data_IF_940879158623
#
_entry.id   IF_940879158623
#
_cell.length_a   1.000
_cell.length_b   1.000
_cell.length_c   1.000
_cell.angle_alpha   90.00
_cell.angle_beta   90.00
_cell.angle_gamma   90.00
#
_symmetry.space_group_name_H-M   'P 1'
#
loop_
_entity.id
_entity.type
_entity.pdbx_description
1 polymer ?
#
# COMPACT_ATOMS: atom_id res chain seq x y z
N UNK A 1 -12.26 11.53 27.00
CA UNK A 1 -11.96 12.44 25.57
C UNK A 1 -13.14 11.67 24.31
N UNK A 2 -13.98 12.90 23.62
CA UNK A 2 -14.73 12.02 22.65
C UNK A 2 -14.05 12.00 21.60
N UNK A 3 -14.03 10.64 21.03
CA UNK A 3 -13.91 10.95 19.15
C UNK A 3 -15.04 10.73 18.19
N UNK A 4 -15.54 11.76 17.50
CA UNK A 4 -16.72 11.28 16.38
C UNK A 4 -16.15 11.08 14.82
N UNK A 5 -16.23 10.08 14.61
CA UNK A 5 -15.77 9.38 14.09
C UNK A 5 -17.16 9.43 12.41
N UNK A 6 -17.14 10.49 11.26
CA UNK A 6 -17.84 10.69 10.31
C UNK A 6 -17.61 9.83 8.60
N UNK A 7 -18.56 9.23 8.34
CA UNK A 7 -18.33 8.63 7.49
C UNK A 7 -18.95 9.31 6.13
N UNK A 8 -18.41 10.16 5.54
CA UNK A 8 -19.01 11.14 4.06
C UNK A 8 -19.55 10.02 3.23
N UNK A 9 -19.64 9.20 2.97
CA UNK A 9 -19.48 8.01 1.57
C UNK A 9 -21.25 7.15 2.03
N UNK A 10 -21.80 7.28 0.81
CA UNK A 10 -22.90 7.27 0.48
C UNK A 10 -23.55 5.62 0.70
N UNK A 11 -22.33 5.00 1.25
CA UNK A 11 -22.38 3.22 1.77
C UNK A 11 -21.80 3.07 2.83
N UNK A 12 -22.40 2.06 3.81
CA UNK A 12 -22.28 2.22 5.07
C UNK A 12 -20.30 1.49 4.92
N UNK A 13 -19.42 2.22 5.70
CA UNK A 13 -17.80 1.74 5.91
C UNK A 13 -17.52 0.72 6.84
N UNK A 14 -16.56 0.02 6.47
CA UNK A 14 -15.55 -0.89 8.01
C UNK A 14 -14.47 -0.12 7.45
N UNK A 15 -13.71 0.60 8.27
CA UNK A 15 -11.97 0.89 8.21
C UNK A 15 -11.01 1.36 9.05
N UNK A 16 -9.97 1.41 8.66
CA UNK A 16 -9.19 1.95 10.17
C UNK A 16 -9.40 3.45 10.40
N UNK A 17 -9.51 3.64 11.26
CA UNK A 17 -9.54 5.06 12.05
C UNK A 17 -8.15 5.00 12.75
N UNK A 18 -7.66 6.24 12.40
CA UNK A 18 -6.28 7.09 12.49
C UNK A 18 -6.43 8.35 13.36
N UNK A 19 -6.02 8.49 14.76
CA UNK A 19 -6.46 9.27 15.57
C UNK A 19 -5.05 10.17 16.00
N UNK A 20 -4.71 11.47 16.57
CA UNK A 20 -3.20 11.72 17.07
C UNK A 20 -3.57 11.82 18.12
N UNK A 21 -2.51 12.18 19.17
CA UNK A 21 -2.75 12.49 20.33
C UNK A 21 -0.86 13.43 20.74
N UNK A 22 -0.98 14.51 21.44
CA UNK A 22 0.55 15.04 21.79
C UNK A 22 0.24 14.48 23.50
N UNK A 23 1.69 14.02 23.22
CA UNK A 23 1.81 14.09 25.46
C UNK A 23 3.64 14.44 25.16
N UNK A 24 3.70 15.14 26.58
CA UNK A 24 5.31 15.03 26.90
C UNK A 24 6.23 13.99 26.31
N UNK A 25 7.24 14.35 25.85
CA UNK A 25 8.18 13.35 26.32
C UNK A 25 8.61 12.83 27.54
N UNK A 26 8.23 11.73 28.04
CA UNK A 26 8.54 10.85 29.01
C UNK A 26 9.70 9.99 28.82
N UNK A 27 10.79 9.38 29.72
CA UNK A 27 11.72 8.72 29.40
C UNK A 27 11.44 7.55 28.58
N UNK A 28 11.86 7.50 26.88
CA UNK A 28 11.52 6.50 26.21
C UNK A 28 10.05 6.37 25.19
N UNK A 29 10.12 5.87 24.51
CA UNK A 29 9.32 5.80 23.30
C UNK A 29 7.68 5.29 23.60
N UNK A 30 7.58 5.20 25.09
CA UNK A 30 5.83 4.79 25.27
C UNK A 30 4.98 5.88 25.78
N UNK A 31 3.48 6.01 25.35
CA UNK A 31 2.77 7.22 25.75
C UNK A 31 2.58 6.59 26.93
N UNK A 32 2.18 8.22 27.52
CA UNK A 32 2.71 8.26 29.54
C UNK A 32 1.71 7.43 30.08
N UNK A 33 0.29 6.74 29.24
CA UNK A 33 -0.69 6.24 30.12
C UNK A 33 -1.21 5.19 29.15
N UNK A 34 -1.70 4.09 29.41
CA UNK A 34 -2.73 3.59 28.36
C UNK A 34 -3.92 3.74 28.28
N UNK A 35 -4.41 3.50 26.98
CA UNK A 35 -6.26 4.44 26.76
C UNK A 35 -7.02 2.57 26.77
N UNK A 36 -8.31 3.37 27.29
CA UNK A 36 -9.42 2.26 26.40
C UNK A 36 -10.25 2.96 25.51
N UNK A 37 -10.89 2.06 24.38
CA UNK A 37 -11.39 3.17 23.35
C UNK A 37 -13.14 2.26 23.59
N UNK A 38 -13.62 3.04 24.24
CA UNK A 38 -15.38 2.30 24.26
C UNK A 38 -16.69 2.44 23.18
N UNK A 39 -17.10 2.37 22.45
CA UNK A 39 -18.32 2.51 22.12
C UNK A 39 -19.58 2.76 22.93
N UNK A 40 -20.70 3.84 22.41
CA UNK A 40 -21.71 4.21 23.39
C UNK A 40 -22.51 3.28 24.33
N UNK A 41 -22.62 2.02 23.53
CA UNK A 41 -23.03 0.21 24.72
C UNK A 41 -22.17 0.53 25.21
N UNK A 42 -20.86 1.07 25.56
CA UNK A 42 -19.63 0.00 26.69
C UNK A 42 -18.94 -1.04 26.11
N UNK A 43 -19.02 -1.42 24.88
CA UNK A 43 -18.20 -2.24 24.12
C UNK A 43 -16.69 -1.80 23.86
N UNK A 44 -16.03 -2.40 24.66
CA UNK A 44 -14.15 -1.70 24.32
C UNK A 44 -13.91 -2.07 22.96
N UNK A 45 -13.56 -1.51 22.43
CA UNK A 45 -13.09 -1.59 21.06
C UNK A 45 -11.64 -1.85 20.86
N UNK A 46 -11.11 -3.18 20.20
CA UNK A 46 -9.64 -3.28 20.17
C UNK A 46 -8.72 -2.06 19.14
N UNK A 47 -7.53 -1.15 20.39
CA UNK A 47 -6.74 -0.43 19.59
C UNK A 47 -5.42 -0.87 19.39
N UNK A 48 -4.94 -0.10 18.33
CA UNK A 48 -2.94 -0.15 18.22
C UNK A 48 -2.52 1.05 18.28
N UNK A 49 -1.54 1.08 19.07
CA UNK A 49 -0.80 2.26 19.74
C UNK A 49 0.88 1.92 18.31
N UNK A 50 0.90 3.14 17.98
CA UNK A 50 2.36 3.84 17.04
C UNK A 50 3.28 4.72 17.38
N UNK A 51 4.04 4.86 17.82
CA UNK A 51 5.25 5.60 17.96
C UNK A 51 5.48 6.06 16.70
N UNK A 52 5.34 7.73 16.58
CA UNK A 52 5.96 8.24 15.15
C UNK A 52 6.72 9.53 15.87
N UNK A 53 7.63 9.57 15.23
CA UNK A 53 8.84 10.34 14.99
C UNK A 53 8.73 11.73 14.28
N UNK A 54 7.10 12.46 14.24
CA UNK A 54 7.09 13.39 13.59
C UNK A 54 6.62 14.40 14.69
N UNK A 55 7.21 15.97 14.33
CA UNK A 55 7.27 17.10 15.52
C UNK A 55 5.45 17.25 15.48
N UNK A 56 5.04 17.71 16.63
CA UNK A 56 3.57 17.96 16.86
C UNK A 56 3.20 19.25 16.23
N UNK A 57 1.88 19.31 15.71
CA UNK A 57 1.91 20.75 14.91
C UNK A 57 1.27 21.65 15.29
N UNK A 58 1.51 21.91 17.34
CA UNK A 58 1.45 22.79 18.10
C UNK A 58 2.88 22.46 19.18
N UNK A 59 3.78 23.23 18.85
CA UNK A 59 4.80 22.60 19.65
C UNK A 59 4.69 23.47 21.55
N UNK A 60 4.97 22.16 22.17
CA UNK A 60 5.45 22.88 23.61
C UNK A 60 6.74 22.00 23.55
N UNK A 61 7.31 22.77 24.12
CA UNK A 61 9.15 22.07 24.38
C UNK A 61 8.97 20.75 24.96
N UNK A 62 9.44 19.74 24.14
CA UNK A 62 9.45 17.96 24.43
C UNK A 62 8.00 17.53 23.92
N UNK A 63 7.21 18.41 23.04
CA UNK A 63 6.04 17.40 22.92
C UNK A 63 6.23 16.22 21.71
N UNK A 64 5.69 14.35 21.82
CA UNK A 64 5.76 14.13 21.01
C UNK A 64 3.97 13.61 20.68
N UNK A 65 4.22 13.37 19.12
CA UNK A 65 2.38 12.78 18.85
C UNK A 65 2.74 11.47 18.50
N UNK A 66 1.59 10.96 18.99
CA UNK A 66 1.89 9.24 18.98
C UNK A 66 0.17 9.15 18.10
N UNK A 67 0.42 8.05 17.08
CA UNK A 67 -0.54 7.29 16.84
C UNK A 67 -1.53 6.20 17.07
N UNK A 68 -2.74 6.60 16.90
CA UNK A 68 -3.29 5.41 17.53
C UNK A 68 -4.54 4.79 15.91
N UNK A 69 -4.77 3.73 16.32
CA UNK A 69 -5.56 3.01 14.84
C UNK A 69 -6.41 2.12 15.58
N UNK A 70 -7.45 2.13 15.00
CA UNK A 70 -8.55 1.02 15.36
C UNK A 70 -9.83 0.69 14.48
N UNK A 71 -10.30 -0.41 13.89
CA UNK A 71 -11.29 -0.63 13.14
C UNK A 71 -12.55 0.18 13.80
N UNK A 72 -13.16 0.80 12.81
CA UNK A 72 -14.53 1.39 12.70
C UNK A 72 -15.80 1.11 11.78
N UNK A 73 -16.81 0.54 12.11
CA UNK A 73 -17.97 0.58 11.33
C UNK A 73 -18.98 1.08 11.42
N UNK A 74 -19.07 2.36 10.20
CA UNK A 74 -20.06 3.76 10.36
C UNK A 74 -21.06 3.82 8.85
N UNK A 75 -22.11 4.19 9.45
CA UNK A 75 -23.26 3.94 8.48
C UNK A 75 -22.91 4.97 7.67
N UNK A 76 -23.89 4.94 6.06
CA UNK A 76 -23.47 5.95 5.34
C UNK A 76 -24.14 7.62 5.38
N UNK A 77 -23.17 8.53 4.81
CA UNK A 77 -23.43 9.75 5.41
C UNK A 77 -23.54 10.23 6.58
N UNK A 78 -22.80 9.13 7.75
CA UNK A 78 -23.08 8.87 9.37
C UNK A 78 -22.14 9.04 9.87
N UNK A 79 -22.22 9.06 11.32
CA UNK A 79 -21.54 9.03 12.36
C UNK A 79 -21.08 7.75 13.19
N UNK A 80 -19.97 7.66 14.37
CA UNK A 80 -20.13 6.78 15.03
C UNK A 80 -19.57 7.56 16.18
N UNK A 81 -20.03 7.58 17.62
CA UNK A 81 -19.00 8.22 18.51
C UNK A 81 -18.17 7.09 19.24
N UNK A 82 -16.89 7.32 19.74
CA UNK A 82 -16.38 6.63 20.60
C UNK A 82 -15.96 7.64 21.79
N UNK A 83 -15.30 6.56 23.18
CA UNK A 83 -15.08 7.57 24.01
C UNK A 83 -13.25 7.17 24.73
N UNK A 84 -12.78 7.94 24.56
CA UNK A 84 -11.19 7.23 24.86
C UNK A 84 -10.91 7.89 26.45
N UNK A 85 -10.35 6.77 26.83
CA UNK A 85 -10.40 6.37 28.82
C UNK A 85 -9.23 6.59 29.15
N UNK A 86 -8.22 7.52 29.60
CA UNK A 86 -7.20 6.98 30.01
C UNK A 86 -7.13 5.97 31.29
N UNK A 87 -6.13 5.38 31.17
CA UNK A 87 -6.44 3.93 32.42
C UNK A 87 -4.77 3.66 32.91
N UNK A 88 -4.50 3.17 34.08
CA UNK A 88 -3.74 3.28 35.31
C UNK A 88 -2.90 1.62 34.66
N UNK A 89 -3.28 0.85 33.89
CA UNK A 89 -2.81 -0.41 34.15
C UNK A 89 -2.68 -0.43 32.27
N UNK A 90 -2.13 -2.07 31.89
CA UNK A 90 -2.30 -1.94 30.45
C UNK A 90 -2.89 -2.64 30.14
N UNK A 91 -4.07 -2.26 29.04
CA UNK A 91 -4.93 -3.62 28.71
C UNK A 91 -4.61 -4.63 27.72
N UNK A 92 -4.22 -5.96 28.40
CA UNK A 92 -3.19 -6.91 27.24
C UNK A 92 -4.09 -7.37 25.99
N UNK A 93 -4.03 -6.88 25.22
CA UNK A 93 -5.11 -7.22 24.25
C UNK A 93 -4.70 -8.81 23.27
N UNK A 94 -4.76 -9.68 23.98
CA UNK A 94 -4.63 -10.95 23.84
C UNK A 94 -4.88 -11.20 22.22
N UNK A 95 -4.11 -10.91 21.32
CA UNK A 95 -4.00 -11.00 19.83
C UNK A 95 -4.14 -12.23 19.48
N UNK A 96 -5.93 -12.37 19.11
CA UNK A 96 -6.06 -13.74 18.14
C UNK A 96 -5.49 -14.20 17.18
N UNK A 97 -4.21 -14.95 17.35
CA UNK A 97 -2.76 -15.48 16.18
C UNK A 97 -3.68 -15.79 15.15
N UNK A 98 -4.54 -16.74 15.71
CA UNK A 98 -5.21 -18.20 14.62
C UNK A 98 -5.12 -17.32 13.17
N UNK A 99 -5.63 -16.26 12.82
CA UNK A 99 -6.52 -16.19 11.56
C UNK A 99 -5.55 -14.52 10.85
N UNK A 100 -5.09 -14.10 12.00
CA UNK A 100 -4.61 -12.68 11.49
C UNK A 100 -3.04 -12.77 12.00
N UNK A 101 -2.35 -12.63 11.03
CA UNK A 101 -0.44 -13.41 11.48
C UNK A 101 0.36 -12.40 10.58
N UNK A 102 1.50 -12.27 10.76
CA UNK A 102 2.46 -11.20 10.37
C UNK A 102 3.96 -12.12 10.69
N UNK A 103 4.59 -12.13 10.10
CA UNK A 103 6.19 -12.76 9.69
C UNK A 103 7.26 -11.96 8.98
N UNK A 104 8.60 -12.08 8.56
CA UNK A 104 9.00 -11.64 7.63
C UNK A 104 8.84 -12.30 6.09
N UNK A 105 7.76 -13.13 5.91
CA UNK A 105 7.93 -13.56 4.60
C UNK A 105 6.64 -13.99 3.94
N UNK A 106 5.25 -13.46 5.35
CA UNK A 106 3.81 -13.60 4.85
C UNK A 106 3.43 -12.66 5.71
N UNK A 107 2.22 -12.46 5.58
CA UNK A 107 1.25 -11.47 6.17
C UNK A 107 -0.34 -12.40 5.78
N UNK A 108 -1.06 -12.45 6.78
CA UNK A 108 -2.37 -13.17 6.89
C UNK A 108 -3.72 -12.54 7.44
N UNK A 109 -4.77 -12.59 7.07
CA UNK A 109 -6.31 -12.29 7.55
C UNK A 109 -7.02 -13.23 6.86
N UNK A 110 -8.32 -13.41 7.93
CA UNK A 110 -9.48 -13.88 7.15
C UNK A 110 -9.53 -14.42 5.50
N UNK A 111 -9.13 -13.99 4.90
CA UNK A 111 -9.50 -13.81 3.58
C UNK A 111 -7.89 -13.85 2.48
N UNK A 112 -7.16 -13.18 2.64
CA UNK A 112 -5.67 -13.54 2.16
C UNK A 112 -4.71 -13.44 2.96
N UNK A 113 -3.94 -14.93 2.15
CA UNK A 113 -2.55 -14.88 2.24
C UNK A 113 -1.97 -14.20 1.13
N UNK A 114 -0.76 -13.15 2.17
CA UNK A 114 -0.01 -13.00 0.92
C UNK A 114 1.44 -13.03 1.29
N UNK A 115 2.65 -14.05 0.18
CA UNK A 115 3.58 -14.61 0.83
C UNK A 115 4.64 -13.99 -0.08
N UNK A 116 6.14 -13.29 0.45
CA UNK A 116 6.80 -12.79 -0.13
C UNK A 116 8.32 -13.81 -0.69
N UNK A 117 8.26 -13.89 -1.74
CA UNK A 117 9.17 -15.41 -1.91
C UNK A 117 10.60 -14.62 -2.00
N UNK A 118 11.83 -15.33 -1.81
CA UNK A 118 12.81 -14.81 -1.64
C UNK A 118 13.67 -13.96 -2.74
N UNK A 119 12.88 -13.99 -4.30
CA UNK A 119 13.17 -13.49 -5.20
C UNK A 119 12.66 -11.41 -5.32
N UNK A 120 11.77 -11.85 -4.13
CA UNK A 120 10.77 -10.31 -4.37
C UNK A 120 9.57 -10.58 -5.09
N UNK A 121 9.09 -11.93 -5.41
CA UNK A 121 7.62 -11.78 -5.94
C UNK A 121 6.91 -11.72 -4.72
N UNK A 122 5.54 -11.27 -4.92
CA UNK A 122 4.41 -11.80 -4.10
C UNK A 122 3.54 -12.55 -4.65
N UNK A 123 3.22 -13.34 -3.65
CA UNK A 123 2.21 -14.20 -3.75
C UNK A 123 0.96 -14.07 -2.88
N UNK A 124 -0.32 -13.55 -3.88
CA UNK A 124 -1.64 -14.28 -2.98
C UNK A 124 -2.30 -14.75 -2.87
N UNK A 125 -2.97 -15.83 -1.98
CA UNK A 125 -3.74 -16.60 -1.91
C UNK A 125 -5.21 -15.89 -1.58
N UNK A 126 -5.88 -16.14 -2.41
CA UNK A 126 -7.66 -15.78 -2.05
C UNK A 126 -8.09 -16.94 -1.24
N UNK A 127 -8.44 -17.13 0.15
CA UNK A 127 -8.70 -18.31 0.60
C UNK A 127 -10.37 -18.45 0.33
N UNK A 128 -10.99 -17.64 -0.06
CA UNK A 128 -12.64 -17.84 -0.47
C UNK A 128 -12.50 -18.77 -1.69
N UNK A 129 -12.12 -17.89 -2.51
CA UNK A 129 -12.14 -18.41 -3.86
C UNK A 129 -11.19 -19.90 -4.25
N UNK A 130 -9.89 -19.62 -3.45
CA UNK A 130 -8.70 -21.21 -3.45
C UNK A 130 -7.72 -20.42 -4.63
N UNK A 131 -8.27 -18.99 -5.15
CA UNK A 131 -7.40 -18.88 -6.64
C UNK A 131 -5.80 -18.37 -5.93
N UNK A 132 -4.63 -18.74 -6.55
CA UNK A 132 -2.97 -18.42 -5.95
C UNK A 132 -2.86 -17.38 -7.47
N UNK A 133 -2.74 -15.74 -6.92
CA UNK A 133 -2.15 -14.96 -7.57
C UNK A 133 -0.79 -14.74 -7.68
N UNK A 134 0.14 -14.97 -8.60
CA UNK A 134 1.50 -14.96 -8.36
C UNK A 134 1.95 -13.63 -8.96
N UNK A 135 3.01 -12.85 -8.99
CA UNK A 135 3.48 -12.09 -9.55
C UNK A 135 3.20 -10.74 -8.79
N UNK A 136 2.30 -10.74 -7.95
CA UNK A 136 1.33 -9.64 -7.83
C UNK A 136 1.67 -8.39 -7.19
N UNK A 137 1.50 -7.25 -7.57
CA UNK A 137 2.42 -5.70 -8.11
C UNK A 137 3.72 -6.26 -8.21
N UNK A 138 3.69 -6.48 -9.47
CA UNK A 138 5.08 -6.64 -9.71
C UNK A 138 5.66 -5.45 -10.52
N UNK A 139 6.65 -5.25 -10.66
CA UNK A 139 6.96 -3.13 -10.86
C UNK A 139 7.67 -3.99 -12.45
N UNK A 140 7.55 -3.35 -13.46
CA UNK A 140 8.08 -3.48 -15.05
C UNK A 140 8.39 -1.78 -15.69
N UNK A 141 9.70 -1.77 -15.95
CA UNK A 141 10.12 -0.26 -16.59
C UNK A 141 11.02 -0.61 -17.65
N UNK A 142 10.01 0.72 -18.55
CA UNK A 142 10.26 0.70 -19.85
C UNK A 142 10.85 1.99 -20.56
N UNK A 143 11.68 2.13 -21.54
CA UNK A 143 11.93 3.52 -22.05
C UNK A 143 10.59 4.15 -22.45
N UNK A 144 10.50 5.76 -22.39
CA UNK A 144 9.33 6.12 -23.17
C UNK A 144 9.69 7.50 -24.32
N UNK A 145 10.09 7.06 -25.62
CA UNK A 145 10.24 8.25 -26.66
C UNK A 145 9.17 8.87 -26.95
N UNK A 146 7.96 8.98 -26.15
CA UNK A 146 6.85 9.71 -26.67
C UNK A 146 6.74 10.96 -26.09
N UNK A 147 5.97 11.88 -25.46
CA UNK A 147 5.85 12.68 -24.84
C UNK A 147 4.75 13.27 -23.91
N UNK A 148 4.24 14.32 -23.08
CA UNK A 148 3.42 14.34 -22.02
C UNK A 148 2.26 13.85 -22.55
N UNK A 149 1.67 14.05 -24.13
CA UNK A 149 0.39 13.11 -24.56
C UNK A 149 0.33 11.71 -24.40
N UNK A 150 1.32 11.63 -25.10
CA UNK A 150 1.36 9.92 -25.29
C UNK A 150 2.50 8.95 -25.04
N UNK A 151 2.69 8.04 -24.62
CA UNK A 151 3.36 7.17 -24.35
C UNK A 151 4.11 6.53 -25.80
N UNK A 152 5.49 6.27 -25.75
CA UNK A 152 6.00 5.52 -27.31
C UNK A 152 7.22 4.69 -27.03
N UNK A 153 7.15 3.42 -27.31
CA UNK A 153 7.84 2.35 -26.95
C UNK A 153 8.95 2.58 -28.06
N UNK A 154 9.82 1.90 -27.96
CA UNK A 154 10.85 2.12 -29.07
C UNK A 154 10.81 1.43 -30.58
N UNK A 155 10.69 2.55 -31.46
CA UNK A 155 10.53 2.36 -33.35
C UNK A 155 11.56 1.05 -33.23
N UNK A 156 11.40 0.53 -34.71
CA UNK A 156 12.37 -0.37 -35.33
C UNK A 156 13.30 -0.34 -35.13
N UNK A 157 14.13 0.97 -35.58
CA UNK A 157 15.84 1.03 -35.48
C UNK A 157 15.88 1.13 -33.75
N UNK A 158 15.41 1.54 -33.01
CA UNK A 158 15.80 1.81 -31.59
C UNK A 158 15.76 0.76 -30.54
N UNK A 159 16.51 0.66 -29.30
CA UNK A 159 16.24 -1.19 -28.33
C UNK A 159 15.94 -0.28 -27.08
N UNK A 160 15.29 -0.99 -26.86
CA UNK A 160 14.68 -0.72 -25.53
C UNK A 160 15.23 -2.11 -24.45
N UNK A 161 15.74 -1.79 -22.97
CA UNK A 161 15.94 -3.10 -22.50
C UNK A 161 14.74 -2.72 -21.25
N UNK A 162 13.62 -3.77 -20.72
CA UNK A 162 12.87 -4.28 -19.98
C UNK A 162 13.62 -4.65 -19.07
N UNK A 163 13.56 -3.37 -17.46
CA UNK A 163 13.70 -4.26 -16.02
C UNK A 163 12.16 -4.40 -15.47
N UNK A 164 11.99 -5.85 -14.44
CA UNK A 164 11.03 -5.89 -13.91
C UNK A 164 11.54 -6.09 -12.29
N UNK A 165 10.72 -6.53 -11.58
CA UNK A 165 11.56 -7.21 -10.08
C UNK A 165 12.05 -8.07 -10.58
N UNK A 166 12.19 -8.91 -11.16
CA UNK A 166 13.49 -10.00 -11.47
C UNK A 166 14.79 -9.41 -11.05
N UNK A 167 14.82 -8.02 -11.90
CA UNK A 167 16.36 -7.49 -11.57
C UNK A 167 16.28 -6.57 -10.23
N UNK A 168 15.40 -6.48 -9.36
CA UNK A 168 15.08 -5.37 -8.26
C UNK A 168 16.25 -6.63 -7.25
N UNK A 169 17.52 -5.45 -6.33
CA UNK A 169 18.09 -6.27 -5.61
C UNK A 169 17.39 -5.77 -4.03
N UNK A 170 17.23 -6.64 -3.58
CA UNK A 170 16.20 -6.45 -2.09
C UNK A 170 17.02 -6.41 -0.65
N UNK A 171 16.73 -5.20 -0.17
CA UNK A 171 17.80 -4.51 0.75
C UNK A 171 17.12 -4.76 2.44
N UNK A 172 15.59 -4.61 2.05
CA UNK A 172 15.11 -5.03 3.58
C UNK A 172 13.42 -5.61 3.54
N UNK A 173 13.38 -6.40 4.46
CA UNK A 173 12.33 -7.36 4.92
C UNK A 173 11.47 -7.15 6.53
N UNK A 174 10.98 -6.48 6.72
CA UNK A 174 10.56 -6.32 7.93
C UNK A 174 9.20 -5.93 8.18
N UNK A 175 8.88 -6.64 9.17
CA UNK A 175 7.28 -6.27 9.92
C UNK A 175 7.53 -5.13 10.72
N UNK A 176 6.25 -4.14 9.61
CA UNK A 176 6.31 -2.83 9.98
C UNK A 176 4.98 -2.55 10.98
N UNK A 177 4.33 -3.20 10.87
CA UNK A 177 3.15 -3.16 11.92
C UNK A 177 2.39 -4.88 12.24
N UNK A 178 2.49 -5.43 13.74
CA UNK A 178 2.04 -6.17 13.83
C UNK A 178 1.35 -6.22 15.28
N UNK A 179 -0.28 -5.54 14.91
CA UNK A 179 -1.52 -5.05 15.62
C UNK A 179 -2.52 -5.85 15.81
N UNK A 180 -3.70 -5.53 16.98
CA UNK A 180 -4.92 -6.29 16.64
C UNK A 180 -5.77 -5.86 15.43
N UNK A 181 -5.64 -5.01 15.04
CA UNK A 181 -6.79 -3.95 14.08
C UNK A 181 -5.97 -3.69 12.80
N UNK A 182 -4.59 -3.97 12.27
CA UNK A 182 -3.77 -3.98 11.36
C UNK A 182 -2.56 -4.82 11.12
N UNK A 183 -1.70 -5.11 10.50
CA UNK A 183 -0.60 -6.02 9.75
C UNK A 183 -0.12 -5.22 8.35
N UNK A 184 0.98 -4.74 8.61
CA UNK A 184 1.76 -4.00 7.56
C UNK A 184 3.20 -4.35 7.33
N UNK A 185 3.32 -5.22 6.14
CA UNK A 185 5.06 -5.64 5.95
C UNK A 185 5.79 -4.83 4.79
N UNK A 186 6.54 -4.35 5.35
CA UNK A 186 7.77 -2.86 4.43
C UNK A 186 8.81 -3.67 4.02
N UNK A 187 8.89 -3.75 2.42
CA UNK A 187 9.69 -4.03 1.51
C UNK A 187 10.27 -3.37 0.66
N UNK A 188 11.94 -3.19 0.90
CA UNK A 188 12.68 -2.36 0.39
C UNK A 188 13.67 -2.84 -0.76
N UNK A 189 13.30 -2.06 -2.20
CA UNK A 189 13.86 -3.16 -3.66
C UNK A 189 14.37 -1.86 -4.00
N UNK A 190 15.94 -2.15 -4.76
CA UNK A 190 16.18 -1.26 -5.85
C UNK A 190 16.42 -1.66 -7.11
N UNK A 191 15.93 -1.05 -7.58
CA UNK A 191 15.61 -1.16 -9.49
C UNK A 191 16.86 -0.11 -9.91
N UNK A 192 18.12 -1.28 -10.36
CA UNK A 192 18.49 -0.20 -11.01
C UNK A 192 18.93 0.15 -12.60
N UNK A 193 18.29 1.07 -13.06
CA UNK A 193 17.64 1.40 -14.36
C UNK A 193 18.44 2.72 -14.64
N UNK A 194 18.71 2.82 -16.27
CA UNK A 194 19.09 3.87 -17.26
C UNK A 194 18.85 4.87 -16.85
N UNK A 195 19.90 5.71 -16.40
CA UNK A 195 19.51 7.22 -16.10
C UNK A 195 18.80 7.79 -17.17
N UNK A 196 18.68 7.92 -18.35
CA UNK A 196 18.00 8.48 -19.44
C UNK A 196 18.43 7.78 -20.69
N UNK A 197 17.66 8.27 -21.74
CA UNK A 197 17.76 7.98 -22.97
C UNK A 197 19.83 8.63 -23.68
N UNK A 198 20.13 7.96 -24.60
CA UNK A 198 21.73 8.16 -24.73
C UNK A 198 21.08 9.39 -25.74
N UNK A 199 22.77 10.73 -26.09
CA UNK A 199 22.08 11.86 -26.47
C UNK A 199 21.44 11.82 -28.11
N UNK A 200 21.78 10.63 -28.92
CA UNK A 200 21.20 10.28 -30.27
C UNK A 200 19.99 9.80 -30.18
N UNK A 201 19.53 9.43 -28.78
CA UNK A 201 18.00 9.20 -28.47
C UNK A 201 17.52 7.46 -28.97
N UNK A 202 18.89 7.13 -29.71
CA UNK A 202 18.61 5.81 -30.28
C UNK A 202 18.17 4.17 -29.01
N UNK A 203 18.58 4.64 -27.83
CA UNK A 203 18.62 3.85 -26.99
C UNK A 203 18.42 4.53 -25.87
N UNK A 204 18.59 3.54 -25.02
CA UNK A 204 18.60 4.22 -23.51
C UNK A 204 19.97 4.03 -23.19
N UNK A 205 20.70 4.86 -22.14
CA UNK A 205 21.45 4.88 -21.70
C UNK A 205 22.31 3.65 -20.86
N UNK A 206 23.82 2.98 -20.99
CA UNK A 206 24.20 1.36 -20.14
C UNK A 206 24.13 2.16 -18.72
N UNK A 207 24.48 3.53 -18.50
CA UNK A 207 24.91 3.82 -17.22
C UNK A 207 23.63 3.69 -16.21
N UNK A 208 23.60 2.97 -15.59
CA UNK A 208 22.70 2.29 -14.48
C UNK A 208 22.68 3.52 -13.36
N UNK A 209 21.66 3.63 -12.54
CA UNK A 209 20.98 4.48 -11.53
C UNK A 209 20.50 4.18 -10.13
N UNK A 210 20.43 4.21 -9.27
CA UNK A 210 19.45 3.67 -8.40
C UNK A 210 18.07 4.11 -8.25
N UNK A 211 17.17 3.30 -8.33
CA UNK A 211 15.84 3.97 -8.47
C UNK A 211 14.95 2.86 -6.98
N UNK A 212 15.09 3.56 -5.83
CA UNK A 212 14.81 3.04 -4.40
C UNK A 212 13.15 2.61 -4.41
N UNK A 213 12.67 1.72 -4.21
CA UNK A 213 11.12 1.70 -4.04
C UNK A 213 10.97 1.01 -2.43
N UNK A 214 9.75 2.00 -1.95
CA UNK A 214 9.59 1.41 -0.41
C UNK A 214 8.36 1.24 -0.84
N UNK A 215 8.01 -0.26 -0.46
CA UNK A 215 6.43 -0.41 -0.69
C UNK A 215 6.14 -1.10 0.77
N UNK A 216 4.88 -0.84 1.36
CA UNK A 216 4.24 -0.98 2.76
C UNK A 216 3.00 -1.59 2.34
N UNK A 217 2.58 -3.22 2.40
CA UNK A 217 1.62 -3.76 2.13
C UNK A 217 0.62 -4.17 3.57
N UNK A 218 -0.57 -3.81 3.74
CA UNK A 218 -1.34 -3.92 4.91
C UNK A 218 -2.98 -4.69 4.61
N UNK A 219 -2.86 -5.47 5.77
CA UNK A 219 -4.04 -6.52 5.53
C UNK A 219 -4.90 -5.74 7.20
N UNK A 220 -5.80 -5.75 7.34
CA UNK A 220 -6.82 -5.66 8.44
C UNK A 220 -7.84 -6.48 8.74
N UNK A 221 -8.02 -6.77 10.35
CA UNK A 221 -9.02 -7.94 10.84
C UNK A 221 -10.30 -7.84 10.36
N UNK A 222 -10.72 -8.54 9.73
CA UNK A 222 -11.92 -9.20 9.09
C UNK A 222 -12.38 -7.55 8.05
N UNK A 223 -11.32 -7.20 7.07
CA UNK A 223 -11.28 -6.03 5.92
C UNK A 223 -11.02 -7.26 4.77
N UNK A 224 -11.78 -7.26 3.99
CA UNK A 224 -11.64 -8.20 2.41
C UNK A 224 -10.64 -6.63 1.84
N UNK A 225 -9.89 -6.57 2.06
CA UNK A 225 -8.81 -5.47 1.17
C UNK A 225 -7.40 -5.74 1.37
N UNK A 226 -6.39 -5.54 0.17
CA UNK A 226 -5.35 -5.63 0.44
C UNK A 226 -4.68 -4.30 0.03
N UNK A 227 -3.90 -3.05 0.97
CA UNK A 227 -3.38 -2.49 0.64
C UNK A 227 -2.17 -1.89 0.34
N UNK A 228 -1.78 -1.59 -1.06
CA UNK A 228 -0.09 -1.06 -1.18
C UNK A 228 -0.04 0.43 -1.05
N UNK A 229 0.72 0.64 -0.26
CA UNK A 229 1.46 2.15 -0.32
C UNK A 229 3.09 1.63 -1.05
N UNK A 230 3.00 2.55 -1.92
CA UNK A 230 4.73 2.56 -2.65
C UNK A 230 5.13 3.89 -3.43
N UNK A 231 6.23 4.48 -2.18
CA UNK A 231 7.11 5.25 -2.59
C UNK A 231 8.10 4.95 -3.66
N UNK A 232 8.57 5.27 -4.42
CA UNK A 232 9.84 5.40 -5.41
C UNK A 232 10.37 6.83 -5.21
N UNK A 233 12.14 6.37 -5.04
CA UNK A 233 12.66 7.36 -5.29
C UNK A 233 13.56 7.71 -6.87
N UNK A 234 12.76 8.21 -7.60
CA UNK A 234 13.26 8.31 -9.12
C UNK A 234 14.31 8.93 -9.51
N UNK A 235 15.44 8.42 -9.83
CA UNK A 235 16.35 8.79 -10.25
C UNK A 235 16.67 8.99 -11.74
N UNK A 236 16.01 7.93 -12.48
CA UNK A 236 16.07 8.20 -13.79
C UNK A 236 14.76 8.70 -15.11
N UNK A 237 15.04 9.07 -16.27
CA UNK A 237 14.69 9.61 -17.25
C UNK A 237 13.82 9.01 -18.44
N UNK A 238 13.07 9.74 -18.92
CA UNK A 238 12.48 9.08 -20.39
C UNK A 238 12.09 7.88 -20.49
N UNK A 239 11.16 7.39 -19.43
CA UNK A 239 10.73 5.75 -18.86
C UNK A 239 9.32 5.79 -18.33
N UNK A 240 8.97 4.95 -18.18
CA UNK A 240 7.49 4.43 -17.43
C UNK A 240 7.79 3.27 -16.68
N UNK A 241 7.58 3.37 -15.28
CA UNK A 241 6.95 2.35 -14.34
C UNK A 241 6.00 2.06 -14.26
N UNK A 242 5.81 0.91 -14.51
CA UNK A 242 4.11 0.35 -14.29
C UNK A 242 4.16 -0.94 -12.87
N UNK A 243 2.65 -0.52 -12.44
CA UNK A 243 3.12 -1.96 -11.26
C UNK A 243 2.03 -2.86 -12.15
N UNK A 244 2.21 -4.04 -12.26
CA UNK A 244 1.24 -5.10 -12.61
C UNK A 244 0.51 -5.98 -11.24
N UNK A 245 -0.64 -6.54 -11.72
CA UNK A 245 -1.27 -7.63 -11.25
C UNK A 245 -1.89 -8.64 -12.02
N UNK A 246 -0.84 -9.26 -12.30
CA UNK A 246 -1.09 -10.74 -13.06
C UNK A 246 -2.34 -11.17 -12.51
N UNK A 247 -3.50 -11.27 -13.09
CA UNK A 247 -5.08 -12.02 -12.42
C UNK A 247 -5.19 -13.45 -12.87
N UNK A 248 -4.68 -13.84 -13.79
CA UNK A 248 -4.96 -15.11 -14.84
C UNK A 248 -6.76 -15.17 -14.91
N UNK A 249 -7.21 -14.28 -14.88
CA UNK A 249 -8.88 -14.41 -14.86
C UNK A 249 -8.94 -13.98 -17.31
N UNK A 250 -9.36 -14.96 -17.22
CA UNK A 250 -9.99 -14.94 -19.28
C UNK A 250 -11.02 -14.41 -19.61
N UNK A 251 -10.79 -12.61 -19.95
CA UNK A 251 -12.04 -12.05 -20.31
C UNK A 251 -12.17 -11.30 -21.58
N UNK A 252 -13.11 -10.82 -21.72
CA UNK A 252 -13.04 -10.46 -23.53
C UNK A 252 -13.20 -8.70 -22.58
N UNK A 253 -13.68 -8.51 -22.16
CA UNK A 253 -13.56 -7.38 -21.32
C UNK A 253 -13.19 -6.95 -19.72
N UNK A 254 -12.77 -5.55 -19.95
CA UNK A 254 -12.50 -4.81 -18.67
C UNK A 254 -13.40 -3.88 -18.28
N UNK A 255 -13.53 -3.81 -16.84
CA UNK A 255 -14.56 -2.80 -16.40
C UNK A 255 -13.92 -1.95 -15.62
N UNK A 256 -13.90 -0.36 -16.20
CA UNK A 256 -13.46 0.96 -15.64
C UNK A 256 -14.00 1.94 -14.74
N UNK A 257 -13.84 2.52 -14.08
CA UNK A 257 -14.33 3.56 -13.54
C UNK A 257 -13.83 4.78 -14.30
N UNK A 258 -15.31 5.55 -14.45
CA UNK A 258 -15.88 6.68 -15.74
C UNK A 258 -16.46 7.61 -14.74
N UNK A 259 -16.60 8.70 -15.71
CA UNK A 259 -17.50 9.80 -15.44
C UNK A 259 -18.87 9.52 -15.18
N UNK A 260 -19.36 8.87 -13.97
CA UNK A 260 -20.83 8.33 -13.58
C UNK A 260 -21.56 6.96 -14.02
N UNK A 261 -20.01 6.17 -14.54
CA UNK A 261 -20.68 5.14 -15.52
C UNK A 261 -19.25 4.43 -14.96
N UNK A 262 -19.40 3.13 -15.12
CA UNK A 262 -18.67 1.63 -15.15
C UNK A 262 -18.72 1.54 -16.47
N UNK A 263 -17.24 1.85 -17.18
CA UNK A 263 -17.22 1.35 -19.06
C UNK A 263 -16.87 0.50 -19.13
N UNK A 264 -17.40 -0.30 -19.92
CA UNK A 264 -16.92 -1.52 -20.50
C UNK A 264 -15.47 -1.52 -21.51
N UNK A 265 -14.55 -2.40 -21.67
CA UNK A 265 -13.72 -1.71 -22.78
C UNK A 265 -12.99 -3.77 -23.21
N UNK A 266 -12.85 -3.29 -24.42
CA UNK A 266 -12.47 -5.00 -24.75
C UNK A 266 -10.73 -5.25 -24.24
N UNK A 267 -10.70 -6.08 -23.82
CA UNK A 267 -9.16 -6.90 -23.33
C UNK A 267 -7.81 -6.63 -24.03
N UNK A 268 -8.83 -7.00 -25.72
CA UNK A 268 -7.64 -6.85 -26.99
C UNK A 268 -7.90 -5.19 -27.37
N UNK A 269 -6.66 -5.17 -27.58
CA UNK A 269 -6.42 -3.86 -28.03
C UNK A 269 -6.67 -3.74 -29.81
N UNK A 270 -7.09 -2.68 -30.28
CA UNK A 270 -7.42 -2.35 -31.70
C UNK A 270 -6.48 -3.06 -32.45
N UNK A 271 -6.31 -3.30 -33.57
CA UNK A 271 -5.17 -2.91 -34.91
C UNK A 271 -4.85 -1.98 -34.99
N UNK A 272 -3.54 -1.42 -35.14
CA UNK A 272 -3.28 -0.10 -34.84
C UNK A 272 -1.84 -0.22 -36.17
N UNK A 273 -2.13 -0.45 -37.31
CA UNK A 273 -1.05 -0.65 -38.34
C UNK A 273 -0.73 0.66 -38.80
N UNK A 274 -1.91 1.48 -38.93
CA UNK A 274 -1.89 3.04 -39.79
C UNK A 274 -1.54 4.20 -38.13
N UNK A 275 -1.14 3.99 -37.00
CA UNK A 275 -1.36 4.71 -36.05
C UNK A 275 0.08 5.14 -35.91
N UNK A 276 0.47 5.95 -35.82
CA UNK A 276 1.94 6.79 -35.45
C UNK A 276 2.62 5.72 -34.38
N UNK A 277 1.74 6.43 -33.23
CA UNK A 277 2.24 5.93 -31.96
C UNK A 277 1.27 4.29 -31.74
N UNK A 278 1.18 3.40 -31.24
CA UNK A 278 1.05 2.24 -31.12
C UNK A 278 0.61 2.08 -29.85
N UNK A 279 -0.97 1.54 -29.50
CA UNK A 279 -1.28 1.03 -27.95
C UNK A 279 -0.34 0.51 -27.40
#
# INVERSE_FOLDING_TARGET
NVLIVYNPLPWKRKDIVRFNNIAQQTSGEKFPFDIKIIDPEGNEIEYQHHYIDEDPRFTRELSISHDFTFLAEVPACGYKTYYIIPIESVSEFTIDKKDFKITRNFLENEFYRITIKPDGFIEVVDKESGITYEKFCEFEDMGDWGDEYDFSGPKENQTDLVFTTEDAAIFERLVFIDGPSQKTFKLRLNLKLPYSFSEDRYNREDWLVDNKITMYISLYKGIKRIDFEIEVENNSRDHRIRVLFPTKIKADKVYADGHFFVIPRNVKLPKADNWVQKP
#
